data_IF_799507872070
#
_entry.id   IF_799507872070
#
_cell.length_a   1.000
_cell.length_b   1.000
_cell.length_c   1.000
_cell.angle_alpha   90.00
_cell.angle_beta   90.00
_cell.angle_gamma   90.00
#
_symmetry.space_group_name_H-M   'P 1'
#
loop_
_entity.id
_entity.type
_entity.pdbx_description
1 polymer ?
#
# COMPACT_ATOMS: atom_id res chain seq x y z
N UNK A 1 76.62 21.79 29.68
CA UNK A 1 75.51 20.41 29.39
C UNK A 1 74.74 20.38 29.99
N UNK A 2 73.38 21.02 29.86
CA UNK A 2 72.31 21.44 30.63
C UNK A 2 70.99 20.30 29.98
N UNK A 3 70.51 19.35 30.35
CA UNK A 3 69.61 18.67 29.51
C UNK A 3 68.28 18.73 30.62
N UNK A 4 67.39 19.81 29.68
CA UNK A 4 66.00 19.95 29.90
C UNK A 4 64.68 18.78 29.91
N UNK A 5 64.47 17.83 30.70
CA UNK A 5 63.50 17.34 30.40
C UNK A 5 61.96 17.65 30.50
N UNK A 6 61.89 17.86 28.96
CA UNK A 6 60.05 18.25 28.96
C UNK A 6 59.07 16.91 29.12
N UNK A 7 58.32 17.53 30.26
CA UNK A 7 57.20 16.26 31.03
C UNK A 7 56.01 16.73 29.64
N UNK A 8 55.66 15.69 29.11
CA UNK A 8 54.53 15.36 27.77
C UNK A 8 53.25 14.80 28.70
N UNK A 9 52.61 15.89 29.42
CA UNK A 9 50.92 15.26 30.19
C UNK A 9 49.88 15.28 28.66
N UNK A 10 50.04 13.81 28.76
CA UNK A 10 48.88 13.42 27.77
C UNK A 10 47.70 13.47 28.24
N UNK A 11 46.96 14.57 27.79
CA UNK A 11 45.15 14.05 28.38
C UNK A 11 44.55 13.70 27.74
N UNK A 12 44.20 12.32 28.10
CA UNK A 12 43.46 11.31 27.86
C UNK A 12 42.28 11.90 27.38
N UNK A 13 41.31 12.75 26.31
CA UNK A 13 40.04 13.36 26.40
C UNK A 13 39.78 11.52 26.07
N UNK A 14 38.80 10.69 26.89
CA UNK A 14 37.70 10.02 26.97
C UNK A 14 36.44 10.89 26.31
N UNK A 15 36.37 10.47 25.22
CA UNK A 15 34.96 10.77 24.81
C UNK A 15 34.01 9.48 25.02
N UNK A 16 32.97 10.45 26.06
CA UNK A 16 31.86 9.45 26.21
C UNK A 16 30.97 9.72 24.83
N UNK A 17 30.61 8.41 24.27
CA UNK A 17 29.94 9.19 23.03
C UNK A 17 28.22 8.28 24.25
N UNK A 18 27.76 9.34 24.64
CA UNK A 18 26.18 8.56 25.64
C UNK A 18 25.42 8.42 24.13
N UNK A 19 25.25 7.30 24.23
CA UNK A 19 24.31 6.28 23.42
C UNK A 19 22.70 6.67 23.22
N UNK A 20 22.55 8.14 23.27
CA UNK A 20 20.86 8.39 23.49
C UNK A 20 20.29 6.88 22.67
N UNK A 21 19.80 6.22 23.60
CA UNK A 21 18.79 5.37 23.25
C UNK A 21 17.25 5.85 22.68
N UNK A 22 17.29 5.70 21.83
CA UNK A 22 15.60 7.15 21.14
C UNK A 22 14.83 5.82 21.86
N UNK A 23 13.88 6.95 22.78
CA UNK A 23 12.79 6.30 23.38
C UNK A 23 11.90 5.75 22.51
N UNK A 24 11.57 4.69 23.37
CA UNK A 24 10.85 3.87 22.62
C UNK A 24 8.99 4.23 22.50
N UNK A 25 8.67 4.48 21.09
CA UNK A 25 7.29 4.89 20.92
C UNK A 25 6.45 3.52 20.11
N UNK A 26 4.94 3.84 20.61
CA UNK A 26 3.92 2.58 20.25
C UNK A 26 2.77 4.02 19.83
N UNK A 27 2.33 2.82 18.69
CA UNK A 27 0.71 3.11 17.87
C UNK A 27 0.14 2.27 18.23
N UNK A 28 -1.11 2.78 18.84
CA UNK A 28 -2.49 2.37 19.27
C UNK A 28 -3.50 3.04 18.45
N UNK A 29 -4.05 1.69 17.50
CA UNK A 29 -6.10 1.54 16.97
C UNK A 29 -6.85 2.09 17.86
N UNK A 30 -7.60 3.20 17.90
CA UNK A 30 -8.24 3.46 18.86
C UNK A 30 -10.03 3.01 18.33
N UNK A 31 -10.84 2.32 18.73
CA UNK A 31 -11.89 2.53 17.94
C UNK A 31 -13.09 3.08 18.70
N UNK A 32 -13.77 4.18 17.83
CA UNK A 32 -14.76 4.62 18.40
C UNK A 32 -16.05 4.06 18.13
N UNK A 33 -16.92 4.22 19.25
CA UNK A 33 -18.53 4.16 19.27
C UNK A 33 -18.96 4.59 17.77
N UNK A 34 -19.62 5.73 17.84
CA UNK A 34 -20.07 6.11 16.90
C UNK A 34 -19.87 7.29 15.68
N UNK A 35 -20.35 8.45 15.37
CA UNK A 35 -20.27 9.57 14.61
C UNK A 35 -21.39 10.54 14.79
N UNK A 36 -21.71 11.05 15.67
CA UNK A 36 -22.76 11.32 16.14
C UNK A 36 -22.55 12.86 16.52
N UNK A 37 -21.41 13.07 16.79
CA UNK A 37 -20.81 14.52 16.65
C UNK A 37 -20.05 14.82 15.79
N UNK A 38 -20.01 14.26 14.70
CA UNK A 38 -19.25 14.77 13.37
C UNK A 38 -20.17 16.06 13.02
N UNK A 39 -19.47 16.91 12.40
CA UNK A 39 -20.08 18.54 11.72
C UNK A 39 -20.27 18.47 10.31
N UNK A 40 -20.13 17.36 9.91
CA UNK A 40 -21.02 16.21 8.82
C UNK A 40 -21.97 16.00 8.23
N UNK A 41 -22.78 16.04 7.72
CA UNK A 41 -23.96 15.40 6.73
C UNK A 41 -24.14 14.23 5.68
N UNK A 42 -24.62 12.96 6.15
CA UNK A 42 -24.83 12.18 4.73
C UNK A 42 -25.54 13.10 3.74
N UNK A 43 -26.40 14.09 4.03
CA UNK A 43 -27.06 15.56 2.76
C UNK A 43 -26.23 16.50 2.57
N UNK A 44 -25.04 16.57 2.99
CA UNK A 44 -24.33 17.32 2.22
C UNK A 44 -23.13 16.95 1.88
N UNK A 45 -22.69 15.70 1.26
CA UNK A 45 -21.49 14.77 0.85
C UNK A 45 -20.49 15.33 0.23
N UNK A 46 -20.81 16.29 -0.71
CA UNK A 46 -19.52 17.21 -0.93
C UNK A 46 -18.87 18.02 -0.30
N UNK A 47 -18.85 18.18 0.97
CA UNK A 47 -18.17 18.35 1.81
C UNK A 47 -17.09 17.57 2.76
N UNK A 48 -16.85 16.28 1.55
CA UNK A 48 -16.05 15.23 2.10
C UNK A 48 -15.76 14.10 0.86
N UNK A 49 -16.38 14.24 -0.11
CA UNK A 49 -16.72 13.42 -1.45
C UNK A 49 -16.30 14.12 -2.64
N UNK A 50 -15.63 14.34 -3.66
CA UNK A 50 -15.40 14.79 -4.70
C UNK A 50 -16.43 14.63 -5.68
N UNK A 51 -16.77 15.60 -6.41
CA UNK A 51 -17.98 15.49 -7.38
C UNK A 51 -17.55 14.30 -8.29
N UNK A 52 -16.54 13.73 -9.10
CA UNK A 52 -16.29 12.59 -9.43
C UNK A 52 -16.98 11.45 -8.70
N UNK A 53 -16.36 11.49 -7.04
CA UNK A 53 -17.07 10.62 -6.09
C UNK A 53 -17.97 10.00 -5.82
N UNK A 54 -19.05 11.62 -6.30
CA UNK A 54 -20.55 11.15 -6.06
C UNK A 54 -20.89 10.83 -7.40
N UNK A 55 -20.58 11.60 -8.46
CA UNK A 55 -20.81 10.64 -10.31
C UNK A 55 -20.24 9.28 -10.15
N UNK A 56 -19.46 8.75 -9.47
CA UNK A 56 -19.28 7.55 -9.66
C UNK A 56 -20.46 6.58 -8.87
N UNK A 57 -20.92 7.05 -7.96
CA UNK A 57 -22.10 6.25 -6.99
C UNK A 57 -23.54 6.42 -7.41
N UNK A 58 -23.61 7.73 -8.47
CA UNK A 58 -24.92 7.96 -8.87
C UNK A 58 -24.46 7.19 -10.10
N UNK A 59 -24.04 7.34 -10.89
CA UNK A 59 -24.01 5.99 -11.88
C UNK A 59 -24.50 4.78 -11.67
N UNK A 60 -24.06 3.92 -10.61
CA UNK A 60 -24.15 2.92 -10.53
C UNK A 60 -25.25 2.70 -9.35
N UNK A 61 -25.84 3.54 -9.22
CA UNK A 61 -27.26 3.73 -7.95
C UNK A 61 -26.74 3.68 -6.75
N UNK A 62 -25.70 4.22 -6.04
CA UNK A 62 -24.84 3.66 -4.89
C UNK A 62 -25.48 4.90 -3.85
N UNK A 63 -25.67 4.68 -2.95
CA UNK A 63 -26.18 5.72 -2.36
C UNK A 63 -25.04 6.47 -0.92
N UNK A 64 -24.81 7.74 -0.64
CA UNK A 64 -24.12 8.01 0.20
C UNK A 64 -24.57 7.45 1.83
N UNK A 65 -23.79 7.47 2.91
CA UNK A 65 -24.43 6.13 4.48
C UNK A 65 -23.22 7.20 5.07
N UNK A 66 -23.60 6.54 6.71
CA UNK A 66 -23.05 7.35 7.64
C UNK A 66 -21.43 6.53 7.87
N UNK A 67 -21.32 5.33 7.53
CA UNK A 67 -19.85 4.96 6.69
C UNK A 67 -19.22 6.04 6.33
N UNK A 68 -19.47 6.74 5.09
CA UNK A 68 -18.83 7.78 4.67
C UNK A 68 -18.49 9.19 5.39
N UNK A 69 -19.31 9.13 6.74
CA UNK A 69 -18.93 10.71 6.79
C UNK A 69 -17.57 10.47 8.01
N UNK A 70 -16.71 11.69 7.89
CA UNK A 70 -15.30 11.57 8.51
C UNK A 70 -15.83 11.54 9.82
N UNK A 71 -14.42 10.84 10.22
CA UNK A 71 -14.40 10.58 11.99
C UNK A 71 -14.74 12.01 13.00
N UNK A 72 -15.36 11.85 13.82
CA UNK A 72 -15.66 13.17 14.81
C UNK A 72 -14.26 13.78 15.12
N UNK A 73 -14.52 15.39 14.88
CA UNK A 73 -13.71 15.69 15.63
C UNK A 73 -13.36 15.89 17.04
N UNK A 74 -14.33 16.15 17.31
CA UNK A 74 -14.34 16.24 18.61
C UNK A 74 -13.70 14.92 20.02
N UNK A 75 -14.18 14.31 18.67
CA UNK A 75 -13.43 13.17 19.69
C UNK A 75 -11.63 12.77 19.60
N UNK A 76 -11.31 12.75 17.99
CA UNK A 76 -10.04 12.76 18.06
C UNK A 76 -9.69 14.22 18.48
N UNK A 77 -9.87 15.42 19.16
CA UNK A 77 -9.57 16.41 20.09
C UNK A 77 -9.36 16.38 21.28
N UNK A 78 -10.34 15.26 22.30
CA UNK A 78 -10.52 15.18 23.43
C UNK A 78 -9.67 13.68 23.55
N UNK A 79 -8.96 12.94 22.61
CA UNK A 79 -7.55 12.07 22.62
C UNK A 79 -6.00 12.25 22.26
N UNK A 80 -6.22 13.87 21.44
CA UNK A 80 -5.07 14.83 21.25
C UNK A 80 -4.84 15.37 23.00
N UNK A 81 -5.64 15.90 23.53
CA UNK A 81 -5.82 16.51 24.37
C UNK A 81 -5.27 15.81 26.23
N UNK A 82 -5.46 14.19 26.11
CA UNK A 82 -4.62 13.67 26.52
C UNK A 82 -3.56 13.44 26.71
N UNK A 83 -2.22 13.70 25.24
CA UNK A 83 -1.12 14.05 25.11
C UNK A 83 -0.53 13.00 24.20
N UNK A 84 -1.63 12.32 23.02
CA UNK A 84 -1.20 11.52 22.29
C UNK A 84 -1.23 12.08 21.11
N UNK A 85 -0.49 11.40 19.80
CA UNK A 85 0.25 12.20 18.32
C UNK A 85 -1.21 11.57 17.50
N UNK A 86 -1.87 12.29 16.56
CA UNK A 86 -2.83 11.35 15.70
C UNK A 86 -1.92 10.87 14.40
N UNK A 87 -1.79 9.79 14.09
CA UNK A 87 -0.95 8.87 12.82
C UNK A 87 -2.07 9.10 11.80
N UNK A 88 -3.17 8.26 12.14
CA UNK A 88 -4.04 8.10 10.52
C UNK A 88 -5.39 7.95 11.60
N UNK A 89 -6.70 8.23 10.22
CA UNK A 89 -8.05 7.62 10.80
C UNK A 89 -8.55 6.83 9.58
N UNK A 90 -9.49 6.57 9.88
CA UNK A 90 -10.33 5.78 9.44
C UNK A 90 -11.71 5.94 9.42
N UNK A 91 -12.24 6.53 8.07
CA UNK A 91 -13.69 7.00 8.31
C UNK A 91 -15.26 5.91 8.36
N UNK A 92 -14.13 4.61 7.55
CA UNK A 92 -15.27 3.45 7.19
C UNK A 92 -15.24 2.57 8.45
N UNK A 93 -13.95 2.23 9.14
CA UNK A 93 -13.87 1.44 10.34
C UNK A 93 -13.98 2.75 11.41
N UNK A 94 -14.46 3.80 11.60
CA UNK A 94 -14.29 4.11 12.99
C UNK A 94 -13.20 4.34 13.94
N UNK A 95 -11.99 4.32 13.04
CA UNK A 95 -10.61 4.29 13.52
C UNK A 95 -9.81 5.76 13.83
N UNK A 96 -8.80 5.60 14.96
CA UNK A 96 -7.83 6.59 14.83
C UNK A 96 -6.57 6.19 15.10
N UNK A 97 -5.37 5.78 14.53
CA UNK A 97 -4.39 5.64 15.21
C UNK A 97 -3.66 6.68 15.54
N UNK A 98 -3.38 6.31 17.22
CA UNK A 98 -2.10 7.29 17.88
C UNK A 98 -0.71 6.82 18.15
N UNK A 99 -0.12 7.66 18.10
CA UNK A 99 1.24 7.22 18.46
C UNK A 99 1.67 8.26 20.34
N UNK A 100 2.46 7.55 20.58
CA UNK A 100 2.17 7.76 22.56
C UNK A 100 3.74 7.12 22.55
N UNK A 101 4.37 7.58 23.29
CA UNK A 101 5.52 7.53 24.27
C UNK A 101 5.01 6.68 25.57
N UNK A 102 4.36 7.53 26.88
CA UNK A 102 3.91 6.79 27.60
C UNK A 102 2.59 5.97 27.50
N UNK A 103 2.78 4.69 27.69
CA UNK A 103 1.68 3.94 27.54
C UNK A 103 0.36 4.18 28.37
N UNK A 104 0.77 4.61 29.57
CA UNK A 104 -0.11 4.90 30.42
C UNK A 104 -1.38 5.52 29.99
N UNK A 105 -0.96 6.80 28.98
CA UNK A 105 -1.87 7.88 28.30
C UNK A 105 -2.99 6.90 27.81
N UNK A 106 -2.37 5.41 27.02
CA UNK A 106 -3.88 4.51 26.57
C UNK A 106 -4.94 4.28 27.34
N UNK A 107 -4.63 4.15 28.62
CA UNK A 107 -5.26 3.81 29.67
C UNK A 107 -6.37 4.87 29.99
N UNK A 108 -6.05 6.05 30.19
CA UNK A 108 -6.71 7.41 30.18
C UNK A 108 -7.60 7.54 28.70
N UNK A 109 -7.13 7.17 27.71
CA UNK A 109 -7.74 7.03 26.27
C UNK A 109 -9.15 6.46 26.40
N UNK A 110 -8.73 4.88 26.89
CA UNK A 110 -9.76 3.84 26.83
C UNK A 110 -11.30 4.45 27.87
N UNK A 111 -10.81 4.66 28.68
CA UNK A 111 -11.80 5.88 29.37
C UNK A 111 -12.70 6.71 29.00
N UNK A 112 -12.17 6.88 27.54
CA UNK A 112 -13.38 8.50 27.25
C UNK A 112 -14.61 7.21 27.01
N UNK A 113 -15.33 8.39 26.65
CA UNK A 113 -16.93 7.83 26.65
C UNK A 113 -17.27 6.64 25.21
N UNK A 114 -16.85 7.49 24.44
CA UNK A 114 -16.67 7.01 22.99
C UNK A 114 -15.25 6.29 22.71
N UNK A 115 -14.67 5.78 23.50
CA UNK A 115 -14.00 4.69 22.94
C UNK A 115 -14.36 3.34 22.83
N UNK A 116 -14.36 2.20 22.27
CA UNK A 116 -14.73 0.98 22.32
C UNK A 116 -13.56 0.03 22.87
N UNK A 117 -12.50 -0.19 22.12
CA UNK A 117 -11.37 -0.71 21.96
C UNK A 117 -10.35 0.19 21.68
N UNK A 118 -9.13 -0.27 22.35
CA UNK A 118 -7.61 0.10 21.67
C UNK A 118 -7.05 -1.05 21.64
N UNK A 119 -6.08 -1.27 20.80
CA UNK A 119 -5.28 -2.00 19.98
C UNK A 119 -3.69 -1.65 19.29
N UNK A 120 -3.13 -2.27 20.68
CA UNK A 120 -1.32 -2.28 19.78
C UNK A 120 -1.33 -2.28 18.42
N UNK A 121 -0.76 -1.79 17.64
CA UNK A 121 -0.52 -1.79 16.42
C UNK A 121 0.85 -1.58 15.93
N UNK A 122 1.41 -0.92 16.31
CA UNK A 122 3.37 -0.72 16.29
C UNK A 122 3.61 -0.53 17.42
N UNK A 123 5.50 -0.86 17.29
CA UNK A 123 6.33 -0.72 18.51
C UNK A 123 7.35 -0.18 17.72
N UNK A 124 7.94 1.05 18.08
CA UNK A 124 9.43 1.49 17.39
C UNK A 124 10.45 0.10 17.24
N UNK A 125 10.68 -0.20 16.43
CA UNK A 125 12.03 -1.11 16.37
C UNK A 125 13.00 -0.57 17.50
N UNK A 126 14.43 -1.58 17.85
CA UNK A 126 15.46 -0.97 18.93
C UNK A 126 16.55 -0.27 17.89
N UNK A 127 16.23 -0.97 16.71
CA UNK A 127 17.32 0.29 15.80
C UNK A 127 16.25 0.36 14.33
N UNK A 128 16.05 1.52 13.72
CA UNK A 128 15.94 1.89 12.60
C UNK A 128 17.54 1.89 11.78
N UNK A 129 17.75 1.09 10.82
CA UNK A 129 19.17 1.16 10.08
C UNK A 129 18.91 2.29 9.55
N UNK A 130 20.07 3.39 10.23
CA UNK A 130 19.84 4.61 9.20
C UNK A 130 19.77 4.49 7.71
N UNK A 131 18.64 5.16 7.87
CA UNK A 131 18.25 5.13 6.06
C UNK A 131 18.99 5.80 5.91
N UNK A 132 20.51 5.33 5.23
CA UNK A 132 20.86 6.86 4.10
C UNK A 132 19.84 6.47 2.70
N UNK A 133 19.90 8.13 2.76
CA UNK A 133 19.56 8.58 1.96
C UNK A 133 20.23 8.13 0.59
N UNK A 134 19.33 6.67 0.29
CA UNK A 134 20.13 6.33 -0.98
C UNK A 134 19.90 7.12 -1.80
N UNK A 135 21.32 7.88 -2.47
CA UNK A 135 21.11 8.81 -3.24
C UNK A 135 20.58 7.93 -4.86
N UNK A 136 19.40 8.72 -4.62
CA UNK A 136 18.28 7.93 -6.23
C UNK A 136 19.70 7.64 -7.43
N UNK A 137 19.44 6.40 -7.80
CA UNK A 137 20.59 5.87 -8.47
C UNK A 137 19.93 6.67 -10.12
N UNK A 138 21.10 6.74 -10.90
CA UNK A 138 20.90 7.84 -12.28
C UNK A 138 19.97 6.31 -13.26
N UNK A 139 18.91 7.05 -13.33
CA UNK A 139 18.48 6.29 -14.82
C UNK A 139 18.70 7.02 -16.20
N UNK A 140 19.42 5.09 -16.46
CA UNK A 140 20.17 5.48 -17.48
C UNK A 140 18.86 5.06 -18.96
N UNK A 141 17.51 4.95 -18.06
CA UNK A 141 16.65 5.01 -19.89
C UNK A 141 17.04 4.29 -21.31
N UNK A 142 18.11 3.25 -21.06
CA UNK A 142 18.71 2.49 -21.96
C UNK A 142 17.38 0.89 -22.20
N UNK A 143 17.14 1.12 -23.70
CA UNK A 143 15.95 -0.25 -24.31
C UNK A 143 16.68 -0.78 -25.57
N UNK A 144 16.40 -1.96 -25.76
CA UNK A 144 16.41 -2.11 -27.00
C UNK A 144 14.43 -2.42 -27.45
N UNK A 145 14.56 -1.72 -28.78
CA UNK A 145 13.48 -1.94 -29.32
C UNK A 145 13.17 -3.72 -30.09
N UNK A 146 11.72 -3.77 -29.62
CA UNK A 146 11.22 -5.01 -30.76
C UNK A 146 10.42 -4.42 -31.76
N UNK A 147 10.04 -5.65 -32.78
CA UNK A 147 9.14 -5.64 -33.83
C UNK A 147 7.43 -5.57 -33.17
N UNK A 148 7.14 -5.59 -31.94
CA UNK A 148 5.85 -5.26 -31.78
C UNK A 148 5.80 -3.94 -30.72
N UNK A 149 4.32 -3.59 -30.87
CA UNK A 149 4.51 -2.51 -30.11
C UNK A 149 4.10 -2.60 -28.36
N UNK A 150 3.93 -3.05 -27.92
CA UNK A 150 3.90 -3.62 -26.47
C UNK A 150 5.44 -4.12 -25.94
N UNK A 151 6.29 -4.29 -26.93
CA UNK A 151 7.91 -4.39 -26.59
C UNK A 151 8.25 -5.90 -26.23
N UNK A 152 8.65 -5.98 -24.87
CA UNK A 152 8.45 -7.16 -24.04
C UNK A 152 7.20 -7.72 -23.43
N UNK A 153 6.34 -6.65 -22.75
CA UNK A 153 5.06 -7.20 -22.38
C UNK A 153 3.81 -7.37 -23.28
N UNK A 154 4.20 -7.56 -24.32
CA UNK A 154 3.12 -8.42 -25.30
C UNK A 154 2.81 -9.63 -25.27
N UNK A 155 3.48 -10.88 -24.48
CA UNK A 155 2.74 -11.73 -23.92
C UNK A 155 1.66 -11.14 -22.70
N UNK A 156 2.06 -10.60 -21.88
CA UNK A 156 1.25 -10.66 -20.94
C UNK A 156 0.08 -9.99 -21.14
N UNK A 157 0.26 -9.01 -22.22
CA UNK A 157 -0.79 -8.12 -22.61
C UNK A 157 -1.48 -9.03 -23.79
N UNK A 158 -1.37 -10.02 -24.58
CA UNK A 158 -2.04 -10.83 -25.83
C UNK A 158 -3.20 -11.68 -24.78
N UNK A 159 -2.64 -12.39 -23.77
CA UNK A 159 -3.26 -12.99 -23.15
C UNK A 159 -4.51 -13.20 -22.69
N UNK A 160 -4.67 -12.11 -22.56
CA UNK A 160 -6.20 -11.22 -21.72
C UNK A 160 -6.42 -10.27 -22.78
N UNK A 161 -5.92 -11.06 -24.39
CA UNK A 161 -6.92 -10.01 -25.63
C UNK A 161 -6.70 -8.82 -25.22
N UNK A 162 -5.81 -7.83 -24.35
CA UNK A 162 -6.03 -6.64 -24.35
C UNK A 162 -5.05 -5.90 -25.36
N UNK A 163 -4.44 -6.60 -26.34
CA UNK A 163 -4.35 -5.91 -27.11
C UNK A 163 -5.50 -5.69 -28.19
N UNK A 164 -6.52 -6.49 -28.61
CA UNK A 164 -7.47 -6.31 -29.35
C UNK A 164 -8.11 -5.14 -28.32
N UNK A 165 -8.24 -4.87 -26.95
CA UNK A 165 -9.02 -3.66 -26.53
C UNK A 165 -8.27 -2.50 -26.78
N UNK A 166 -7.20 -2.34 -26.91
CA UNK A 166 -6.31 -1.35 -27.26
C UNK A 166 -6.36 -1.10 -28.75
N UNK A 167 -6.47 -1.95 -29.84
CA UNK A 167 -7.22 -1.56 -31.11
C UNK A 167 -8.08 -0.83 -31.26
N UNK A 168 -9.24 -1.35 -30.55
CA UNK A 168 -11.04 -1.02 -30.16
C UNK A 168 -10.48 0.74 -29.63
N UNK A 169 -9.26 1.12 -29.43
CA UNK A 169 -9.72 2.29 -28.25
C UNK A 169 -9.34 2.52 -26.81
N UNK A 170 -10.11 1.13 -26.51
CA UNK A 170 -9.86 1.44 -25.02
C UNK A 170 -8.64 0.70 -24.21
N UNK A 171 -7.69 2.24 -23.93
CA UNK A 171 -6.55 2.28 -23.18
C UNK A 171 -6.61 2.88 -21.78
N UNK A 172 -7.57 3.33 -21.44
CA UNK A 172 -7.77 3.90 -19.80
C UNK A 172 -8.06 5.44 -19.83
N UNK A 173 -7.97 5.75 -21.11
CA UNK A 173 -8.65 7.41 -21.23
C UNK A 173 -9.87 7.60 -20.32
N UNK A 174 -9.44 8.40 -19.43
CA UNK A 174 -10.98 9.37 -18.65
C UNK A 174 -11.28 8.20 -17.38
N UNK A 175 -10.37 6.76 -16.82
CA UNK A 175 -10.09 6.56 -15.85
C UNK A 175 -9.04 6.85 -15.16
N UNK A 176 -9.51 7.01 -13.86
CA UNK A 176 -8.88 6.99 -12.50
C UNK A 176 -8.15 5.86 -11.75
N UNK A 177 -6.81 5.52 -11.71
CA UNK A 177 -6.32 4.30 -11.08
C UNK A 177 -5.77 4.75 -10.68
N UNK A 178 -5.60 4.05 -8.57
CA UNK A 178 -4.90 4.25 -7.66
C UNK A 178 -4.16 2.85 -7.75
N UNK A 179 -2.85 3.10 -7.50
CA UNK A 179 -1.86 2.00 -6.93
C UNK A 179 -1.28 2.47 -5.73
N UNK A 180 -1.76 1.58 -4.81
CA UNK A 180 -1.52 1.92 -3.69
C UNK A 180 -0.42 0.94 -2.97
N UNK A 181 0.88 1.04 -2.86
CA UNK A 181 2.29 0.10 -2.59
C UNK A 181 3.23 0.57 -1.51
N UNK A 182 4.21 -0.08 -1.47
CA UNK A 182 5.22 0.35 -0.85
C UNK A 182 6.44 1.31 -1.20
N UNK A 183 6.24 1.75 -2.37
CA UNK A 183 6.91 3.15 -3.12
C UNK A 183 6.70 3.06 -4.27
N UNK A 184 7.36 4.41 -5.00
CA UNK A 184 7.60 4.25 -6.64
C UNK A 184 9.25 5.10 -7.20
N UNK A 185 10.29 3.99 -6.25
CA UNK A 185 11.58 4.59 -6.32
C UNK A 185 11.99 4.72 -8.18
N UNK A 186 12.58 5.88 -8.69
CA UNK A 186 12.65 6.75 -9.87
C UNK A 186 11.49 6.95 -10.87
N UNK A 187 10.43 6.73 -10.28
CA UNK A 187 9.38 6.76 -11.27
C UNK A 187 8.91 7.84 -12.02
N UNK A 188 9.07 9.16 -11.10
CA UNK A 188 9.26 10.47 -11.96
C UNK A 188 10.22 10.33 -12.82
N UNK A 189 11.04 10.01 -13.04
CA UNK A 189 12.43 10.00 -13.54
C UNK A 189 12.33 9.27 -15.06
N UNK A 190 11.75 7.87 -15.23
CA UNK A 190 12.02 7.12 -15.93
C UNK A 190 11.18 7.55 -17.00
N UNK A 191 11.27 7.12 -18.92
CA UNK A 191 10.85 8.00 -19.64
C UNK A 191 9.39 6.68 -19.91
N UNK A 192 9.14 5.59 -19.50
CA UNK A 192 8.00 4.58 -19.24
C UNK A 192 6.80 5.13 -18.90
N UNK A 193 6.74 6.30 -17.79
CA UNK A 193 6.11 7.07 -17.36
C UNK A 193 5.96 9.02 -17.83
N UNK A 194 6.49 8.94 -18.57
CA UNK A 194 6.52 10.47 -19.08
C UNK A 194 5.84 11.14 -19.66
N UNK A 195 4.99 10.26 -20.16
CA UNK A 195 3.67 10.40 -20.77
C UNK A 195 2.13 10.09 -20.02
N UNK A 196 2.43 9.50 -18.80
CA UNK A 196 1.47 9.13 -17.56
C UNK A 196 0.72 10.64 -17.13
N UNK A 197 -0.59 10.55 -16.86
CA UNK A 197 -1.41 11.53 -16.32
C UNK A 197 -1.36 11.29 -14.64
N UNK A 198 -0.32 12.07 -14.14
CA UNK A 198 -0.21 11.65 -12.93
C UNK A 198 -1.27 12.95 -12.22
N UNK A 199 -2.29 12.56 -10.69
CA UNK A 199 -3.25 13.35 -10.57
C UNK A 199 -2.52 13.62 -9.27
N UNK A 200 -1.55 13.02 -8.27
CA UNK A 200 -1.06 13.11 -7.08
C UNK A 200 -0.33 12.32 -6.88
N UNK A 201 0.32 12.39 -5.31
CA UNK A 201 1.18 11.53 -4.77
C UNK A 201 0.87 11.48 -3.49
N UNK A 202 0.68 10.61 -2.66
CA UNK A 202 0.50 11.04 -0.92
C UNK A 202 1.78 9.53 -0.18
N UNK A 203 2.18 9.84 1.04
CA UNK A 203 2.77 9.08 1.65
C UNK A 203 1.62 8.61 2.59
N UNK A 204 1.13 7.43 3.31
CA UNK A 204 0.26 7.26 4.35
C UNK A 204 1.22 7.15 5.84
N UNK A 205 2.20 6.65 5.64
CA UNK A 205 3.55 6.32 6.32
C UNK A 205 4.17 6.92 7.06
N UNK A 206 5.00 7.97 6.08
CA UNK A 206 5.39 9.08 6.47
C UNK A 206 5.11 10.12 5.95
N UNK A 207 4.09 11.11 6.01
CA UNK A 207 3.75 12.47 5.01
C UNK A 207 5.40 13.06 5.16
N UNK A 208 6.11 12.65 5.20
CA UNK A 208 7.39 14.20 5.00
C UNK A 208 8.39 13.14 4.19
N UNK A 209 8.13 11.77 3.66
CA UNK A 209 8.80 11.41 3.22
C UNK A 209 8.98 11.76 1.50
N UNK A 210 9.49 11.04 0.52
CA UNK A 210 9.66 11.44 -1.03
C UNK A 210 9.16 9.88 -1.70
N UNK A 211 8.32 9.49 -2.17
CA UNK A 211 7.73 7.73 -2.56
C UNK A 211 8.75 7.75 -3.75
N UNK A 212 9.42 8.57 -4.28
CA UNK A 212 10.12 8.21 -5.64
C UNK A 212 11.23 8.10 -4.93
N UNK A 213 11.76 8.18 -3.73
CA UNK A 213 13.29 7.51 -3.17
C UNK A 213 13.12 6.46 -1.99
N UNK A 214 11.72 5.96 -1.81
CA UNK A 214 11.16 4.59 -1.29
C UNK A 214 11.19 3.08 -1.99
N UNK A 215 10.22 1.89 -1.93
CA UNK A 215 10.18 0.85 -2.22
C UNK A 215 10.31 0.91 -4.12
N UNK A 216 10.99 0.36 -4.98
CA UNK A 216 10.77 0.06 -6.18
C UNK A 216 10.01 -1.20 -6.64
N UNK A 217 8.93 -1.37 -5.69
CA UNK A 217 7.90 -2.49 -6.28
C UNK A 217 6.35 -2.00 -6.49
N UNK A 218 6.20 -0.87 -6.32
CA UNK A 218 4.78 -0.18 -7.07
C UNK A 218 5.41 0.78 -8.26
N UNK A 219 6.38 1.03 -8.82
CA UNK A 219 7.21 1.59 -9.53
C UNK A 219 7.11 0.19 -10.97
N UNK A 220 7.49 -0.84 -9.98
CA UNK A 220 7.39 -2.28 -10.87
C UNK A 220 5.93 -2.51 -11.33
N UNK A 221 5.15 -2.46 -10.37
CA UNK A 221 3.75 -2.58 -10.76
C UNK A 221 3.10 -1.37 -11.58
N UNK A 222 3.34 -0.36 -11.32
CA UNK A 222 2.66 0.92 -12.09
C UNK A 222 3.38 0.27 -13.52
N UNK A 223 4.58 -0.05 -13.52
CA UNK A 223 5.13 -0.41 -15.12
C UNK A 223 3.87 -1.42 -16.09
N UNK A 224 3.18 -2.03 -15.60
CA UNK A 224 2.60 -3.06 -15.73
C UNK A 224 1.01 -2.63 -16.37
N UNK A 225 0.77 -0.95 -15.66
CA UNK A 225 -0.40 -0.58 -15.94
C UNK A 225 -0.14 0.90 -17.01
N UNK A 226 1.03 1.20 -16.59
CA UNK A 226 0.88 2.36 -16.79
C UNK A 226 2.08 3.36 -18.21
N UNK A 227 2.89 1.90 -18.34
CA UNK A 227 4.38 2.56 -19.08
C UNK A 227 3.80 2.34 -20.32
N UNK A 228 4.12 3.97 -21.02
CA UNK A 228 3.67 4.02 -22.45
C UNK A 228 4.81 4.58 -23.49
N UNK A 229 6.17 3.32 -23.34
CA UNK A 229 7.23 3.24 -24.46
C UNK A 229 6.98 2.23 -25.39
N UNK A 230 6.55 2.52 -26.66
CA UNK A 230 6.12 1.51 -27.71
C UNK A 230 7.53 1.18 -28.31
N UNK A 231 7.24 -0.17 -28.73
CA UNK A 231 8.44 -0.85 -29.29
C UNK A 231 9.37 -1.82 -27.83
N UNK A 232 8.97 -1.37 -26.73
CA UNK A 232 10.02 -1.38 -25.42
C UNK A 232 8.99 -2.29 -24.43
N UNK A 233 7.95 -1.15 -23.90
CA UNK A 233 7.30 -1.39 -22.30
C UNK A 233 6.17 -0.61 -22.95
N UNK A 234 4.53 -1.28 -23.32
CA UNK A 234 3.58 -0.39 -22.70
C UNK A 234 2.62 -1.46 -21.99
N UNK A 235 2.09 -0.51 -20.74
CA UNK A 235 1.47 -1.17 -20.07
C UNK A 235 0.13 -1.45 -20.38
N UNK A 236 -1.30 -1.89 -19.59
CA UNK A 236 -2.51 -2.36 -19.95
C UNK A 236 -3.06 -0.64 -19.80
N UNK A 237 -3.13 0.11 -18.98
CA UNK A 237 -3.94 0.67 -19.46
C UNK A 237 -3.16 2.37 -19.21
N UNK A 238 -2.64 2.27 -20.09
CA UNK A 238 -1.38 3.82 -20.65
C UNK A 238 -1.89 5.10 -20.97
N UNK A 239 -3.27 5.36 -21.29
CA UNK A 239 -3.99 6.46 -21.59
C UNK A 239 -5.05 6.97 -19.95
N UNK A 240 -4.61 6.10 -19.20
CA UNK A 240 -5.73 6.36 -17.74
C UNK A 240 -4.72 7.42 -16.73
N UNK A 241 -5.37 8.13 -15.73
CA UNK A 241 -4.79 8.93 -14.90
C UNK A 241 -4.67 8.22 -13.21
N UNK A 242 -3.21 8.61 -12.60
CA UNK A 242 -2.66 7.89 -12.10
C UNK A 242 -2.85 8.58 -10.48
N UNK A 243 -3.13 7.83 -9.32
CA UNK A 243 -2.90 8.61 -7.93
C UNK A 243 -1.79 7.30 -7.59
N UNK A 244 -0.69 7.72 -7.01
CA UNK A 244 0.35 7.12 -6.66
C UNK A 244 0.59 6.85 -5.06
N UNK A 245 -0.17 5.80 -4.20
CA UNK A 245 -0.42 5.73 -2.82
C UNK A 245 0.77 4.92 -2.36
N UNK A 246 1.48 5.59 -1.02
CA UNK A 246 2.16 4.86 -0.07
C UNK A 246 1.84 4.33 1.04
N UNK A 247 1.37 2.77 1.02
CA UNK A 247 0.89 2.79 2.58
C UNK A 247 1.80 1.43 3.28
N UNK A 248 2.51 0.88 2.84
CA UNK A 248 3.91 0.11 3.28
C UNK A 248 4.88 0.92 3.54
N UNK A 249 5.36 0.04 4.76
CA UNK A 249 6.70 0.24 6.02
C UNK A 249 7.23 -0.88 5.37
N UNK A 250 8.49 -0.67 4.93
CA UNK A 250 9.41 -1.90 4.38
C UNK A 250 10.13 -2.00 5.69
N UNK A 251 10.35 -1.43 6.60
CA UNK A 251 11.33 -1.71 7.85
C UNK A 251 10.92 -2.67 8.85
N UNK A 252 9.24 -2.60 8.96
CA UNK A 252 8.79 -3.47 9.86
C UNK A 252 7.36 -4.32 9.44
N UNK A 253 7.22 -5.13 9.45
CA UNK A 253 5.73 -5.59 9.28
C UNK A 253 4.71 -6.03 10.31
N UNK A 254 4.05 -5.08 10.94
CA UNK A 254 3.31 -4.52 11.57
C UNK A 254 1.73 -4.13 11.35
N UNK A 255 1.04 -4.50 12.15
CA UNK A 255 -0.56 -4.20 12.20
C UNK A 255 -0.74 -3.18 11.79
N UNK A 256 -0.17 -2.10 11.80
CA UNK A 256 -0.64 -0.61 11.39
C UNK A 256 -0.45 -0.41 9.96
N UNK A 257 0.30 -1.18 9.39
CA UNK A 257 0.35 -0.76 7.55
C UNK A 257 -1.23 -1.33 7.04
N UNK A 258 -2.11 -2.16 8.02
CA UNK A 258 -3.55 -2.21 7.46
C UNK A 258 -4.04 -0.95 7.87
N UNK A 259 -3.86 0.03 8.54
CA UNK A 259 -4.46 1.00 8.91
C UNK A 259 -4.12 2.37 7.87
N UNK A 260 -2.97 2.36 7.61
CA UNK A 260 -2.43 3.22 6.46
C UNK A 260 -3.49 2.78 5.36
N UNK A 261 -3.18 1.13 5.09
CA UNK A 261 -3.70 0.54 3.71
C UNK A 261 -5.32 1.57 3.65
N UNK A 262 -6.05 1.36 4.57
CA UNK A 262 -7.59 1.27 4.88
C UNK A 262 -7.25 3.23 4.49
N UNK A 263 -6.44 3.89 5.47
CA UNK A 263 -6.91 5.29 4.58
C UNK A 263 -6.53 5.83 3.02
N UNK A 264 -5.61 4.78 2.65
CA UNK A 264 -5.02 5.40 1.23
C UNK A 264 -6.60 4.78 0.23
N UNK A 265 -7.42 3.94 1.07
CA UNK A 265 -8.44 3.22 0.17
C UNK A 265 -9.60 3.88 0.36
N UNK A 266 -9.44 4.73 1.60
CA UNK A 266 -10.50 5.78 1.60
C UNK A 266 -10.32 7.13 1.31
N UNK A 267 -9.26 7.57 1.11
CA UNK A 267 -9.11 8.22 -0.06
C UNK A 267 -9.09 8.50 -1.27
N UNK A 268 -8.94 6.65 -2.13
CA UNK A 268 -9.05 6.90 -3.74
C UNK A 268 -10.59 7.00 -3.57
N UNK A 269 -11.24 6.58 -2.68
CA UNK A 269 -12.59 6.60 -2.68
C UNK A 269 -13.15 8.07 -2.72
N UNK A 270 -12.62 8.61 -1.64
CA UNK A 270 -12.71 10.15 -1.67
C UNK A 270 -12.58 11.37 -2.85
N UNK A 271 -11.76 10.96 -3.79
CA UNK A 271 -11.26 11.31 -4.86
C UNK A 271 -11.57 11.09 -5.89
N UNK A 272 -12.76 10.03 -6.12
CA UNK A 272 -13.12 9.74 -7.19
C UNK A 272 -12.38 8.40 -8.16
N UNK A 273 -11.52 7.98 -7.40
CA UNK A 273 -10.67 7.01 -8.28
C UNK A 273 -11.93 6.17 -8.66
N UNK A 274 -11.96 5.51 -10.23
CA UNK A 274 -12.77 4.30 -10.61
C UNK A 274 -12.06 2.73 -9.85
N UNK A 275 -10.80 2.73 -10.63
CA UNK A 275 -10.14 1.27 -9.79
C UNK A 275 -9.13 1.32 -9.14
N UNK A 276 -8.46 0.54 -8.06
CA UNK A 276 -7.56 0.29 -7.73
C UNK A 276 -6.79 -0.94 -7.60
N UNK A 277 -5.44 -0.63 -7.40
CA UNK A 277 -4.45 -1.98 -7.90
C UNK A 277 -3.79 -1.96 -6.59
N UNK A 278 -3.87 -3.04 -5.96
CA UNK A 278 -3.08 -3.67 -4.80
C UNK A 278 -2.31 -4.86 -4.55
N UNK A 279 -0.99 -4.58 -4.55
CA UNK A 279 -0.12 -5.43 -4.79
C UNK A 279 0.60 -6.11 -3.36
N UNK A 280 -0.69 -5.39 -2.22
CA UNK A 280 -0.06 -5.74 -0.80
C UNK A 280 -0.15 -6.73 -0.64
N UNK A 281 0.06 -7.60 0.75
CA UNK A 281 -1.08 -8.35 1.97
C UNK A 281 -0.19 -9.02 2.73
N UNK A 282 -0.93 -8.88 3.83
CA UNK A 282 0.00 -9.36 5.08
C UNK A 282 -1.16 -10.96 5.64
N UNK A 283 -0.61 -11.83 6.00
CA UNK A 283 -0.65 -12.69 7.24
C UNK A 283 0.08 -12.87 8.46
N UNK A 284 1.28 -12.42 8.19
CA UNK A 284 2.37 -12.52 9.32
C UNK A 284 3.28 -11.51 9.72
N UNK A 285 3.06 -10.97 10.85
CA UNK A 285 3.92 -10.17 11.21
C UNK A 285 4.94 -10.08 12.34
N UNK A 286 6.10 -9.16 12.35
CA UNK A 286 6.79 -9.04 13.63
C UNK A 286 6.78 -9.75 14.74
N UNK A 287 5.40 -9.48 15.48
CA UNK A 287 4.98 -10.12 16.56
C UNK A 287 3.87 -11.03 16.06
N UNK A 288 4.04 -12.22 16.16
CA UNK A 288 3.67 -13.47 15.94
C UNK A 288 2.12 -13.15 16.59
N UNK A 289 1.74 -12.80 17.74
CA UNK A 289 0.37 -12.98 18.01
C UNK A 289 -0.55 -12.59 17.06
N UNK A 290 0.12 -11.10 16.40
CA UNK A 290 -0.57 -10.77 14.95
C UNK A 290 -1.03 -11.59 14.08
N UNK A 291 -0.13 -12.63 14.11
CA UNK A 291 -0.73 -13.81 12.68
C UNK A 291 -2.10 -13.99 12.66
N UNK A 292 -2.45 -13.87 11.41
CA UNK A 292 -3.75 -14.41 10.47
C UNK A 292 -3.50 -15.80 10.54
N UNK A 293 -4.86 -16.75 10.90
CA UNK A 293 -5.17 -17.87 10.58
C UNK A 293 -6.16 -18.54 9.53
N UNK A 294 -5.91 -19.59 9.30
CA UNK A 294 -6.66 -19.80 7.94
C UNK A 294 -8.30 -19.53 7.77
N UNK A 295 -8.75 -19.75 9.26
CA UNK A 295 -10.09 -19.32 9.87
C UNK A 295 -10.58 -18.07 9.98
N UNK A 296 -9.02 -17.39 9.85
CA UNK A 296 -9.64 -15.65 9.69
C UNK A 296 -9.95 -14.88 8.44
N UNK A 297 -9.76 -15.67 6.89
CA UNK A 297 -9.42 -15.36 5.67
C UNK A 297 -11.04 -15.67 5.04
N UNK A 298 -12.07 -14.88 5.79
CA UNK A 298 -13.34 -14.76 5.81
C UNK A 298 -13.82 -13.55 5.21
N UNK A 299 -13.24 -12.67 4.41
CA UNK A 299 -13.50 -11.38 3.72
C UNK A 299 -13.76 -10.44 5.19
N UNK A 300 -14.13 -10.40 6.19
CA UNK A 300 -14.42 -9.57 6.99
C UNK A 300 -13.11 -9.23 8.35
N UNK A 301 -12.28 -10.28 8.54
CA UNK A 301 -11.75 -10.71 9.94
C UNK A 301 -11.13 -9.73 9.97
N UNK A 302 -9.32 -9.23 8.66
CA UNK A 302 -8.70 -8.39 8.74
C UNK A 302 -9.37 -6.96 8.55
N UNK A 303 -8.54 -6.10 8.84
CA UNK A 303 -9.36 -4.48 8.70
C UNK A 303 -9.13 -4.67 7.07
N UNK A 304 -7.85 -5.07 6.40
CA UNK A 304 -8.07 -4.45 5.12
C UNK A 304 -9.00 -5.21 4.28
N UNK A 305 -9.37 -6.90 4.54
CA UNK A 305 -10.54 -6.89 3.50
C UNK A 305 -11.99 -6.70 3.68
N UNK A 306 -12.48 -6.21 5.53
CA UNK A 306 -13.52 -5.57 5.27
C UNK A 306 -13.54 -4.30 4.78
N UNK A 307 -12.33 -3.34 4.98
CA UNK A 307 -12.09 -2.52 4.10
C UNK A 307 -12.17 -2.50 2.55
N UNK A 308 -11.78 -3.08 1.65
CA UNK A 308 -11.75 -4.10 0.61
C UNK A 308 -13.15 -4.13 0.19
N UNK A 309 -13.79 -4.80 0.95
CA UNK A 309 -15.18 -5.02 0.69
C UNK A 309 -16.10 -3.98 0.65
N UNK A 310 -15.92 -2.87 1.65
CA UNK A 310 -16.29 -1.56 1.68
C UNK A 310 -16.11 -0.96 0.70
N UNK A 311 -14.45 -1.20 0.16
CA UNK A 311 -14.88 0.22 -1.41
C UNK A 311 -15.19 -0.40 -2.37
N UNK A 312 -15.75 -1.96 -2.44
CA UNK A 312 -16.38 -2.27 -3.50
C UNK A 312 -17.84 -1.63 -3.67
N UNK A 313 -18.75 -1.94 -2.43
CA UNK A 313 -19.94 -1.60 -2.02
C UNK A 313 -20.21 -0.15 -2.20
N UNK A 314 -19.29 0.43 -2.41
CA UNK A 314 -19.31 2.40 -2.89
C UNK A 314 -18.36 2.20 -4.09
N UNK A 315 -18.22 1.23 -5.13
CA UNK A 315 -18.57 1.20 -6.83
C UNK A 315 -16.92 1.41 -7.27
N UNK A 316 -15.72 1.14 -6.07
CA UNK A 316 -14.97 1.15 -6.41
C UNK A 316 -14.54 -0.39 -7.03
N UNK A 317 -13.21 -0.84 -8.01
CA UNK A 317 -13.22 -1.58 -8.99
C UNK A 317 -11.77 -2.25 -7.88
N UNK A 318 -12.31 -3.13 -7.03
CA UNK A 318 -10.98 -3.36 -6.02
C UNK A 318 -9.70 -4.83 -6.91
N UNK A 319 -8.65 -4.32 -7.08
CA UNK A 319 -8.27 -5.52 -7.98
C UNK A 319 -6.63 -5.64 -6.34
N UNK A 320 -6.84 -7.28 -6.08
CA UNK A 320 -5.92 -7.18 -5.22
C UNK A 320 -5.03 -8.47 -5.33
N UNK A 321 -3.63 -8.95 -4.81
CA UNK A 321 -3.14 -9.98 -5.43
C UNK A 321 -3.64 -11.01 -4.51
N UNK A 322 -3.31 -12.21 -5.19
CA UNK A 322 -3.67 -13.48 -3.93
C UNK A 322 -2.63 -13.79 -3.01
N UNK A 323 -1.28 -13.31 -3.73
CA UNK A 323 -0.26 -13.91 -2.44
C UNK A 323 0.79 -14.24 -3.38
N UNK A 324 1.96 -14.78 -2.54
CA UNK A 324 2.97 -15.33 -3.02
C UNK A 324 3.53 -17.09 -2.22
N UNK A 325 2.58 -17.29 -1.69
CA UNK A 325 2.98 -18.29 -0.25
C UNK A 325 2.75 -19.49 -0.97
N UNK A 326 2.34 -19.78 -2.34
CA UNK A 326 1.88 -21.11 -2.63
C UNK A 326 2.96 -22.22 -2.48
N UNK A 327 4.19 -22.33 -2.55
CA UNK A 327 5.53 -22.99 -1.98
C UNK A 327 6.07 -23.03 -0.39
N UNK A 328 5.35 -22.13 -0.21
CA UNK A 328 5.66 -21.88 1.33
C UNK A 328 4.30 -23.00 2.44
N UNK A 329 4.96 -23.26 3.23
CA UNK A 329 3.19 -23.70 4.67
C UNK A 329 2.09 -22.96 4.61
N UNK A 330 2.19 -21.72 4.47
CA UNK A 330 0.81 -20.75 4.61
C UNK A 330 -0.14 -21.17 3.41
N UNK A 331 0.30 -21.27 2.33
CA UNK A 331 0.01 -21.80 0.85
C UNK A 331 -1.24 -20.90 0.33
N UNK A 332 -2.12 -20.35 1.31
CA UNK A 332 -3.38 -19.39 1.09
C UNK A 332 -3.15 -18.18 0.87
N UNK A 333 -4.21 -17.35 0.50
CA UNK A 333 -4.51 -16.39 0.21
C UNK A 333 -3.72 -15.07 0.99
N UNK A 334 -3.61 -14.15 1.09
CA UNK A 334 -2.75 -13.02 1.66
C UNK A 334 -4.16 -11.63 1.60
N UNK A 335 -4.80 -11.61 3.14
CA UNK A 335 -5.79 -10.40 3.31
C UNK A 335 -5.49 -9.43 2.14
N UNK A 336 -5.42 -7.94 1.46
CA UNK A 336 -7.16 -8.55 1.48
C UNK A 336 -7.50 -9.52 0.11
N UNK A 337 -6.84 -10.34 0.31
CA UNK A 337 -7.17 -10.85 -1.11
C UNK A 337 -8.02 -11.84 -1.16
N UNK A 338 -8.76 -12.16 0.15
CA UNK A 338 -10.24 -12.93 0.85
C UNK A 338 -11.40 -12.22 0.27
N UNK A 339 -11.11 -11.16 0.39
CA UNK A 339 -12.45 -9.82 0.47
C UNK A 339 -13.04 -10.34 -0.74
N UNK A 340 -14.31 -9.87 -0.21
CA UNK A 340 -15.83 -10.05 -0.89
C UNK A 340 -15.48 -9.24 -2.21
N UNK A 341 -16.73 -9.23 -3.18
CA UNK A 341 -16.87 -8.12 -4.19
C UNK A 341 -15.52 -7.23 -4.67
N UNK A 342 -14.18 -8.15 -4.45
CA UNK A 342 -12.72 -7.69 -5.14
C UNK A 342 -12.55 -8.68 -6.04
N UNK A 343 -11.40 -8.44 -7.08
CA UNK A 343 -10.96 -9.07 -8.41
C UNK A 343 -9.81 -9.73 -7.77
N UNK A 344 -9.42 -10.46 -7.10
CA UNK A 344 -8.36 -11.31 -6.59
C UNK A 344 -7.58 -12.07 -8.02
N UNK A 345 -6.40 -11.85 -7.93
CA UNK A 345 -5.19 -11.98 -9.05
C UNK A 345 -4.41 -13.22 -8.54
N UNK A 346 -4.42 -14.37 -9.31
CA UNK A 346 -3.32 -15.03 -9.51
C UNK A 346 -2.16 -14.90 -10.24
N UNK A 347 -0.95 -16.08 -10.19
CA UNK A 347 -0.22 -15.86 -11.24
C UNK A 347 -0.13 -17.26 -11.89
N UNK A 348 0.06 -16.84 -13.19
CA UNK A 348 0.08 -17.91 -14.06
C UNK A 348 1.77 -17.84 -14.87
N UNK A 349 2.25 -18.47 -15.63
CA UNK A 349 3.29 -18.21 -16.68
C UNK A 349 2.40 -17.54 -18.17
N UNK A 350 3.32 -17.61 -19.12
CA UNK A 350 3.22 -17.64 -20.38
C UNK A 350 2.57 -18.61 -21.22
N UNK A 351 2.53 -20.12 -20.65
CA UNK A 351 1.88 -21.06 -21.58
C UNK A 351 0.58 -21.64 -20.61
N UNK A 352 0.21 -20.56 -19.57
CA UNK A 352 -1.14 -20.96 -19.14
C UNK A 352 -1.10 -21.41 -17.83
N UNK A 353 0.05 -21.74 -17.30
CA UNK A 353 0.50 -22.84 -16.42
C UNK A 353 0.21 -22.10 -14.88
N UNK A 354 -0.15 -22.34 -14.15
CA UNK A 354 -0.46 -21.70 -12.40
C UNK A 354 0.88 -21.81 -12.38
N UNK A 355 1.73 -20.66 -11.05
CA UNK A 355 2.67 -20.63 -10.48
C UNK A 355 2.65 -21.11 -9.33
N UNK A 356 3.59 -22.25 -9.13
CA UNK A 356 3.55 -22.64 -8.45
C UNK A 356 3.64 -21.67 -6.85
N UNK A 357 4.12 -20.72 -6.75
CA UNK A 357 4.29 -19.85 -5.45
C UNK A 357 3.02 -18.98 -5.34
N UNK A 358 1.86 -19.16 -6.29
CA UNK A 358 0.94 -18.13 -7.00
C UNK A 358 0.12 -18.66 -5.24
N UNK A 359 -0.55 -17.97 -4.12
CA UNK A 359 -1.29 -18.39 -3.17
C UNK A 359 -2.71 -18.99 -3.92
N UNK A 360 -3.57 -19.75 -2.80
CA UNK A 360 -4.36 -20.38 -3.68
C UNK A 360 -5.43 -20.83 -2.37
N UNK A 361 -6.72 -20.44 -3.00
CA UNK A 361 -8.04 -20.33 -2.10
C UNK A 361 -8.24 -21.90 -0.86
N UNK A 362 -9.68 -22.13 -1.17
CA UNK A 362 -10.60 -21.33 -1.02
C UNK A 362 -10.28 -20.27 0.37
N UNK A 363 -10.95 -19.12 0.25
CA UNK A 363 -11.14 -18.33 1.60
C UNK A 363 -12.02 -19.65 2.89
N UNK A 364 -11.78 -19.00 3.87
CA UNK A 364 -12.27 -19.66 4.88
C UNK A 364 -13.97 -20.16 5.28
N UNK A 365 -14.69 -19.09 5.00
CA UNK A 365 -16.28 -19.14 4.63
C UNK A 365 -16.66 -20.07 3.04
N UNK A 366 -15.39 -20.91 2.80
CA UNK A 366 -15.91 -20.96 1.38
C UNK A 366 -15.98 -20.27 -0.58
N UNK A 367 -15.79 -19.63 -0.06
CA UNK A 367 -15.51 -18.60 -1.33
C UNK A 367 -14.55 -19.27 -2.47
N UNK A 368 -14.50 -19.54 -3.70
CA UNK A 368 -13.66 -19.32 -4.97
C UNK A 368 -12.58 -18.50 -4.86
N UNK A 369 -11.45 -18.84 -4.62
CA UNK A 369 -10.32 -17.62 -5.00
C UNK A 369 -9.08 -18.02 -5.41
N UNK A 370 -8.30 -17.51 -5.80
CA UNK A 370 -8.55 -16.33 -6.91
C UNK A 370 -9.51 -16.01 -7.90
N UNK A 371 -10.05 -15.04 -8.37
CA UNK A 371 -11.24 -15.01 -9.60
C UNK A 371 -10.65 -15.20 -10.44
N UNK A 372 -9.32 -14.63 -10.88
CA UNK A 372 -8.73 -14.76 -12.10
C UNK A 372 -7.08 -15.17 -12.33
N UNK A 373 -6.34 -15.19 -12.90
CA UNK A 373 -5.48 -15.67 -12.95
C UNK A 373 -4.33 -14.74 -14.54
N UNK A 374 -3.29 -14.11 -13.92
CA UNK A 374 -2.45 -13.41 -14.99
C UNK A 374 -0.90 -13.34 -15.19
N UNK A 375 -0.28 -13.16 -16.37
CA UNK A 375 1.13 -13.60 -16.27
C UNK A 375 1.81 -12.84 -14.88
N UNK A 376 2.12 -14.11 -14.59
CA UNK A 376 2.94 -13.31 -12.95
C UNK A 376 4.50 -14.42 -12.89
N UNK A 377 4.76 -14.77 -14.21
CA UNK A 377 6.10 -15.47 -13.85
C UNK A 377 7.07 -14.51 -15.17
N UNK A 378 7.99 -14.10 -14.76
CA UNK A 378 8.81 -13.35 -16.03
C UNK A 378 8.13 -12.64 -16.13
N UNK A 379 7.71 -11.57 -15.92
CA UNK A 379 6.64 -10.23 -16.20
C UNK A 379 7.56 -9.32 -16.71
N UNK A 380 7.62 -8.81 -17.60
CA UNK A 380 8.28 -7.54 -18.48
C UNK A 380 7.68 -6.24 -17.37
N UNK A 381 8.65 -5.78 -16.30
CA UNK A 381 8.48 -4.70 -15.71
C UNK A 381 9.52 -3.36 -16.12
N UNK A 382 9.16 -2.09 -15.32
CA UNK A 382 10.63 -1.09 -15.09
C UNK A 382 11.85 -1.42 -14.25
N UNK A 383 12.47 -1.76 -14.67
CA UNK A 383 14.29 -1.94 -13.93
C UNK A 383 14.38 -0.83 -13.19
N UNK A 384 14.99 -0.88 -11.72
CA UNK A 384 15.47 0.70 -11.38
C UNK A 384 16.06 1.56 -11.83
N UNK A 385 16.58 1.01 -12.99
CA UNK A 385 17.48 1.97 -13.75
C UNK A 385 16.88 2.48 -14.73
N UNK A 386 15.48 2.63 -14.80
CA UNK A 386 14.41 2.77 -16.15
C UNK A 386 14.89 1.75 -17.59
N UNK A 387 15.79 1.00 -17.47
CA UNK A 387 15.83 -0.52 -17.90
C UNK A 387 14.79 -1.34 -18.00
N UNK A 388 14.00 -2.36 -18.89
CA UNK A 388 13.44 -3.18 -19.14
C UNK A 388 13.49 -4.44 -17.91
N UNK A 389 13.22 -5.04 -16.92
CA UNK A 389 13.69 -5.86 -16.31
C UNK A 389 12.54 -6.93 -16.38
N UNK A 390 13.14 -8.24 -15.79
CA UNK A 390 11.80 -9.30 -15.58
C UNK A 390 11.57 -9.34 -13.77
N UNK A 391 10.16 -10.27 -13.35
CA UNK A 391 9.90 -10.05 -12.36
C UNK A 391 8.79 -10.90 -12.55
N UNK A 392 9.28 -11.71 -11.00
CA UNK A 392 8.08 -12.71 -10.65
C UNK A 392 6.88 -12.92 -9.31
N UNK A 393 5.82 -13.01 -9.57
CA UNK A 393 4.62 -12.88 -7.93
C UNK A 393 3.35 -12.03 -8.85
N UNK A 394 2.56 -12.53 -7.70
CA UNK A 394 0.89 -12.22 -8.08
C UNK A 394 0.78 -10.33 -8.33
N UNK A 395 1.83 -10.08 -7.88
CA UNK A 395 2.24 -8.63 -8.09
C UNK A 395 3.30 -8.20 -9.41
N UNK A 396 3.62 -9.25 -9.85
CA UNK A 396 4.87 -8.90 -10.86
C UNK A 396 6.20 -8.68 -10.59
N UNK A 397 6.30 -9.38 -8.97
CA UNK A 397 7.70 -9.86 -8.63
C UNK A 397 7.81 -8.97 -7.67
N UNK A 398 7.53 -9.47 -6.51
CA UNK A 398 8.12 -8.80 -4.89
C UNK A 398 9.12 -9.50 -5.13
N UNK A 399 10.55 -8.85 -4.74
CA UNK A 399 11.63 -9.40 -4.53
C UNK A 399 11.66 -9.66 -2.98
N UNK A 400 11.43 -10.57 -2.05
CA UNK A 400 12.44 -10.61 -0.57
C UNK A 400 11.28 -9.87 0.41
N UNK A 401 10.89 -10.32 1.22
CA UNK A 401 10.91 -10.81 2.32
C UNK A 401 9.97 -12.20 2.31
N UNK A 402 9.39 -13.31 1.81
CA UNK A 402 9.40 -14.38 2.08
C UNK A 402 11.02 -15.10 3.21
N UNK A 403 10.18 -14.98 4.50
CA UNK A 403 10.75 -15.73 5.04
C UNK A 403 11.99 -15.48 5.40
N UNK A 404 13.05 -14.78 6.44
CA UNK A 404 13.39 -15.64 7.64
C UNK A 404 13.35 -17.29 7.98
#
# INVERSE_FOLDING_TARGET
MNFKSRIIIGCLLGACTLQVSAEKTYKYRINLRDKAETAYSVGSPQAYLSERALERRERQGLKVDETDLPVCRTYIDAIIGKGASVVTKSKWNNTVVVEVVDTTLIEQIARLPFVTKTKKVWTSPDSIPARNPERRKEVTNKFSKTDNYYGQAYRQIAVHQGDSLHAAGFKGEGMQIAVIDAGFYNADEMKFFKKMHLLGIRDFVNPQSDIYAENYHGMKVLSCLAANQPDVLVGTAPEASYWLLRSEDDDTEQPVEEDYWAAALEFADSVGVDVVNTSLGYYEFDDKTCNYRYRDLDGHYSLMSHSASMAADKGLVVVCSAGNSGRGTWKKLTPPGDAENVITVGAMDKNLVNADFSSVGNTADGRVKPDVMAVGVSSAVAGNDGTVSRANGTSFGRPGRCSR
#
